data_IF_808916908808
#
_entry.id   IF_808916908808
#
_cell.length_a   1.000
_cell.length_b   1.000
_cell.length_c   1.000
_cell.angle_alpha   90.00
_cell.angle_beta   90.00
_cell.angle_gamma   90.00
#
_symmetry.space_group_name_H-M   'P 1'
#
loop_
_entity.id
_entity.type
_entity.pdbx_description
1 polymer ?
#
# COMPACT_ATOMS: atom_id res chain seq x y z
N UNK A 1 -11.96 -13.14 3.79
CA UNK A 1 -10.68 -13.71 3.62
C UNK A 1 -10.00 -13.24 2.07
N UNK A 2 -11.01 -13.08 0.81
CA UNK A 2 -10.45 -12.90 -0.34
C UNK A 2 -9.25 -11.61 -0.72
N UNK A 3 -10.05 -10.72 0.21
CA UNK A 3 -9.16 -9.13 0.34
C UNK A 3 -7.62 -9.66 1.09
N UNK A 4 -7.10 -10.54 1.67
CA UNK A 4 -5.93 -10.30 2.10
C UNK A 4 -5.18 -10.75 1.06
N UNK A 5 -5.62 -11.86 0.20
CA UNK A 5 -4.82 -12.47 -0.79
C UNK A 5 -4.86 -11.69 -1.81
N UNK A 6 -5.57 -10.58 -2.19
CA UNK A 6 -5.57 -9.62 -3.09
C UNK A 6 -4.54 -8.66 -2.78
N UNK A 7 -4.34 -8.39 -1.10
CA UNK A 7 -3.07 -7.22 -0.52
C UNK A 7 -2.13 -7.52 -0.93
N UNK A 8 -1.98 -9.37 -0.77
CA UNK A 8 -0.40 -9.91 -0.69
C UNK A 8 0.02 -9.86 -2.39
N UNK A 9 -1.06 -10.49 -2.87
CA UNK A 9 -0.86 -10.60 -4.65
C UNK A 9 -0.42 -9.02 -5.37
N UNK A 10 -1.28 -7.77 -4.68
CA UNK A 10 -1.24 -6.65 -5.01
C UNK A 10 0.45 -6.36 -4.42
N UNK A 11 0.98 -6.36 -3.39
CA UNK A 11 1.86 -5.87 -2.28
C UNK A 11 3.46 -6.86 -3.55
N UNK A 12 3.24 -7.86 -4.17
CA UNK A 12 4.45 -8.36 -5.18
C UNK A 12 3.86 -8.25 -6.44
N UNK A 13 3.45 -7.59 -7.01
CA UNK A 13 2.99 -6.85 -8.11
C UNK A 13 3.44 -5.55 -8.03
N UNK A 14 3.94 -5.04 -7.42
CA UNK A 14 5.09 -3.50 -7.28
C UNK A 14 6.45 -3.82 -7.56
N UNK A 15 7.12 -4.75 -6.97
CA UNK A 15 8.64 -5.33 -7.46
C UNK A 15 8.30 -5.78 -8.82
N UNK A 16 6.99 -6.64 -8.97
CA UNK A 16 7.28 -7.39 -10.53
C UNK A 16 6.94 -6.24 -11.42
N UNK A 17 6.13 -4.80 -11.34
CA UNK A 17 5.74 -4.34 -12.57
C UNK A 17 6.96 -3.50 -12.95
N UNK A 18 7.81 -3.02 -11.34
CA UNK A 18 9.27 -2.33 -11.37
C UNK A 18 9.83 -3.05 -12.31
N UNK A 19 10.28 -4.23 -11.94
CA UNK A 19 11.46 -5.11 -13.11
C UNK A 19 11.34 -5.31 -14.41
N UNK A 20 9.90 -5.29 -15.09
CA UNK A 20 9.03 -5.21 -16.11
C UNK A 20 9.52 -4.22 -17.30
N UNK A 21 9.54 -2.51 -16.18
CA UNK A 21 9.71 -1.34 -17.26
C UNK A 21 11.32 -2.04 -17.35
N UNK A 22 12.13 -2.48 -17.30
CA UNK A 22 13.74 -2.98 -16.98
C UNK A 22 14.05 -4.34 -18.12
N UNK A 23 12.74 -5.45 -18.12
CA UNK A 23 13.13 -6.31 -19.37
C UNK A 23 12.01 -5.91 -20.19
N UNK A 24 11.50 -5.12 -20.25
CA UNK A 24 10.64 -4.74 -21.77
C UNK A 24 10.90 -3.37 -22.04
N UNK A 25 11.74 -2.90 -22.60
CA UNK A 25 12.08 -0.78 -22.55
C UNK A 25 11.75 -0.61 -24.04
N UNK A 26 11.13 -1.17 -24.52
CA UNK A 26 10.34 -0.66 -25.57
C UNK A 26 9.08 -0.27 -25.53
N UNK A 27 8.39 -0.89 -24.95
CA UNK A 27 7.01 -0.73 -24.06
C UNK A 27 6.49 0.11 -23.45
N UNK A 28 7.64 0.22 -22.62
CA UNK A 28 7.33 1.37 -20.97
C UNK A 28 8.42 1.94 -21.01
N UNK A 29 8.09 3.51 -20.57
CA UNK A 29 8.92 4.36 -20.06
C UNK A 29 9.28 4.11 -18.87
N UNK A 30 10.96 4.55 -18.99
CA UNK A 30 11.75 4.06 -17.84
C UNK A 30 11.10 5.04 -16.26
N UNK A 31 11.92 4.18 -14.90
CA UNK A 31 11.02 4.54 -14.17
C UNK A 31 11.90 5.98 -13.63
N UNK A 32 10.81 7.24 -13.17
CA UNK A 32 11.14 8.04 -12.51
C UNK A 32 11.44 7.94 -11.30
N UNK A 33 10.94 7.62 -10.32
CA UNK A 33 11.20 7.80 -8.63
C UNK A 33 12.20 6.69 -8.81
N UNK A 34 11.74 5.43 -8.42
CA UNK A 34 12.70 4.29 -8.01
C UNK A 34 13.94 3.90 -9.42
N UNK A 35 15.17 4.65 -9.22
CA UNK A 35 15.78 4.34 -10.19
C UNK A 35 17.15 4.83 -9.19
N UNK A 36 18.48 4.15 -9.74
CA UNK A 36 19.63 4.85 -8.79
C UNK A 36 19.67 5.84 -9.02
N UNK A 37 19.53 6.93 -9.77
CA UNK A 37 19.87 8.11 -9.58
C UNK A 37 18.62 9.34 -9.65
N UNK A 38 18.82 10.12 -8.64
CA UNK A 38 18.13 11.16 -8.30
C UNK A 38 16.74 11.02 -9.30
N UNK A 39 15.31 11.27 -8.26
CA UNK A 39 14.14 11.28 -8.92
C UNK A 39 14.17 12.11 -10.37
N UNK A 40 13.64 11.81 -11.45
CA UNK A 40 13.33 12.62 -12.51
C UNK A 40 11.99 13.56 -12.85
N UNK A 41 11.81 13.25 -11.43
CA UNK A 41 10.54 14.50 -11.59
C UNK A 41 10.36 16.07 -10.84
N UNK A 42 9.69 16.53 -11.40
CA UNK A 42 9.66 18.11 -10.76
C UNK A 42 9.35 17.88 -8.93
N UNK A 43 10.56 18.72 -8.60
CA UNK A 43 10.45 18.45 -6.59
C UNK A 43 8.88 18.64 -6.36
N UNK A 44 7.73 19.81 -6.94
CA UNK A 44 6.43 19.93 -6.79
C UNK A 44 5.53 18.61 -6.77
N UNK A 45 5.67 18.07 -8.05
CA UNK A 45 5.32 16.62 -7.76
C UNK A 45 5.81 15.87 -6.85
N UNK A 46 6.79 15.48 -7.04
CA UNK A 46 7.25 14.55 -5.36
C UNK A 46 6.70 14.71 -4.02
N UNK A 47 6.83 16.30 -3.62
CA UNK A 47 6.07 16.56 -2.60
C UNK A 47 4.57 16.39 -2.31
N UNK A 48 3.96 16.88 -3.61
CA UNK A 48 2.66 16.49 -3.81
C UNK A 48 2.24 14.05 -3.43
N UNK A 49 3.44 13.69 -4.01
CA UNK A 49 3.03 12.35 -3.52
C UNK A 49 3.81 11.79 -1.98
N UNK A 50 4.90 12.32 -1.75
CA UNK A 50 5.12 11.95 -0.76
C UNK A 50 4.19 12.05 0.52
N UNK A 51 2.93 13.60 0.67
CA UNK A 51 1.92 13.74 0.81
C UNK A 51 1.08 13.07 1.31
N UNK A 52 0.76 12.64 -0.12
CA UNK A 52 -0.45 11.93 -0.33
C UNK A 52 -0.35 10.45 -0.05
N UNK A 53 1.39 9.96 -0.21
CA UNK A 53 1.43 8.55 0.78
C UNK A 53 0.80 8.44 1.94
N UNK A 54 1.58 9.73 2.77
CA UNK A 54 1.44 9.95 3.70
C UNK A 54 0.21 10.02 4.69
N UNK A 55 -0.52 11.35 4.13
CA UNK A 55 -1.95 10.83 4.52
C UNK A 55 -2.67 9.84 4.15
N UNK A 56 -2.54 8.81 3.21
CA UNK A 56 -3.34 7.61 2.82
C UNK A 56 -2.02 6.64 3.84
N UNK A 57 -1.25 6.54 4.23
CA UNK A 57 -0.87 5.46 5.22
C UNK A 57 -1.18 6.00 6.57
N UNK A 58 -1.54 7.00 7.31
CA UNK A 58 -2.09 7.55 8.20
C UNK A 58 -3.57 7.41 8.23
N UNK A 59 -4.25 7.49 7.45
CA UNK A 59 -5.84 6.96 7.01
C UNK A 59 -6.00 5.83 6.88
N UNK A 60 -5.08 4.79 6.35
CA UNK A 60 -5.11 3.25 6.36
C UNK A 60 -4.78 2.50 8.04
N UNK A 61 -3.78 3.91 8.78
CA UNK A 61 -3.13 2.69 10.29
C UNK A 61 -4.76 3.41 11.47
N UNK A 62 -5.38 4.27 10.75
CA UNK A 62 -6.80 5.26 11.60
C UNK A 62 -7.33 3.32 10.95
N UNK A 63 -8.21 3.01 10.19
CA UNK A 63 -8.74 2.15 9.54
C UNK A 63 -8.31 0.77 10.00
N UNK A 64 -7.11 0.71 10.15
CA UNK A 64 -7.04 -0.96 11.09
C UNK A 64 -7.05 -1.31 12.05
N UNK A 65 -6.14 -0.27 12.63
CA UNK A 65 -6.69 -0.16 14.34
C UNK A 65 -8.27 0.04 14.76
N UNK A 66 -9.01 0.49 14.01
CA UNK A 66 -10.75 0.39 14.61
C UNK A 66 -11.03 -0.92 14.08
N UNK A 67 -10.59 -1.45 12.75
CA UNK A 67 -10.76 -2.83 12.55
C UNK A 67 -10.92 -4.40 13.68
N UNK A 68 -9.33 -3.77 14.21
CA UNK A 68 -9.24 -4.63 15.17
C UNK A 68 -9.68 -4.61 16.55
N UNK A 69 -10.02 -3.24 16.69
CA UNK A 69 -11.11 -2.63 18.03
C UNK A 69 -11.85 -3.18 17.98
N UNK A 70 -12.86 -3.16 16.61
CA UNK A 70 -13.97 -3.83 16.62
C UNK A 70 -13.80 -5.41 17.00
N UNK A 71 -12.99 -5.73 16.33
CA UNK A 71 -12.87 -7.65 16.66
C UNK A 71 -12.36 -8.12 18.07
N UNK A 72 -12.02 -7.48 19.03
CA UNK A 72 -11.92 -7.25 20.06
C UNK A 72 -12.98 -7.14 21.03
N UNK A 73 -13.59 -6.33 20.68
CA UNK A 73 -15.22 -6.09 21.18
C UNK A 73 -16.45 -7.38 20.65
N UNK A 74 -16.04 -7.47 19.53
CA UNK A 74 -16.97 -8.60 19.04
C UNK A 74 -16.56 -10.42 19.97
N UNK A 75 -15.34 -10.49 20.19
CA UNK A 75 -14.81 -11.50 21.03
C UNK A 75 -14.83 -11.42 22.56
N UNK A 76 -14.84 -10.18 23.15
CA UNK A 76 -15.31 -9.72 24.33
C UNK A 76 -17.22 -10.15 24.85
N UNK A 77 -17.69 -9.45 23.22
CA UNK A 77 -19.16 -9.77 23.34
C UNK A 77 -19.61 -11.54 23.54
N UNK A 78 -18.70 -12.59 22.85
CA UNK A 78 -19.17 -13.64 22.68
C UNK A 78 -18.86 -14.35 23.86
N UNK A 79 -17.82 -13.58 24.83
CA UNK A 79 -17.36 -14.46 26.12
C UNK A 79 -18.39 -14.19 27.45
N UNK A 80 -18.81 -12.71 27.29
CA UNK A 80 -20.00 -12.76 27.91
C UNK A 80 -21.13 -12.90 27.56
N UNK A 81 -21.67 -13.28 26.76
CA UNK A 81 -23.21 -13.93 26.08
C UNK A 81 -23.29 -15.96 26.36
N UNK A 82 -21.28 -16.31 26.82
CA UNK A 82 -21.25 -17.44 27.32
C UNK A 82 -20.89 -18.50 26.37
N UNK A 83 -20.62 -18.31 24.88
CA UNK A 83 -20.35 -19.15 23.99
C UNK A 83 -18.62 -19.81 24.62
#
# INVERSE_FOLDING_TARGET
>A
RFSAVVGILGLLLVPFVHLSVYMFRTLHPMPVLLKPSAPSMDPRMLRTLLISIGVFTVLYIGLVTTRYGLGLMQEAKGVADGD
#
